data_IF_788057768430
#
_entry.id   IF_788057768430
#
_cell.length_a   1.000
_cell.length_b   1.000
_cell.length_c   1.000
_cell.angle_alpha   90.00
_cell.angle_beta   90.00
_cell.angle_gamma   90.00
#
_symmetry.space_group_name_H-M   'P 1'
#
loop_
_entity.id
_entity.type
_entity.pdbx_description
1 polymer ?
#
# COMPACT_ATOMS: atom_id res chain seq x y z
N UNK A 1 -2.07 -6.93 15.56
CA UNK A 1 -1.31 -7.47 14.68
C UNK A 1 -0.57 -6.44 13.65
N UNK A 2 0.47 -6.30 14.58
CA UNK A 2 1.54 -5.10 14.33
C UNK A 2 1.64 -5.13 12.43
N UNK A 3 2.30 -6.79 11.91
CA UNK A 3 2.38 -6.74 10.83
C UNK A 3 1.37 -6.35 9.94
N UNK A 4 -0.16 -6.51 10.05
CA UNK A 4 -1.39 -6.53 9.45
C UNK A 4 -0.89 -4.96 8.76
N UNK A 5 -1.25 -3.86 9.94
CA UNK A 5 -0.95 -2.22 10.07
C UNK A 5 0.74 -2.12 9.48
N UNK A 6 1.92 -2.96 9.42
CA UNK A 6 2.92 -2.25 8.48
C UNK A 6 2.56 -2.46 6.76
N UNK A 7 1.67 -4.17 6.52
CA UNK A 7 1.18 -4.41 5.40
C UNK A 7 0.18 -3.08 4.84
N UNK A 8 -0.72 -2.46 5.44
CA UNK A 8 -2.13 -1.75 5.11
C UNK A 8 -1.30 -0.33 5.21
N UNK A 9 -0.08 -0.25 5.90
CA UNK A 9 0.24 1.33 5.33
C UNK A 9 1.67 1.49 4.27
N UNK A 10 1.92 -0.14 3.68
CA UNK A 10 2.87 0.15 2.88
C UNK A 10 2.05 0.51 1.45
N UNK A 11 0.69 -0.33 1.40
CA UNK A 11 -0.39 -0.42 0.62
C UNK A 11 -0.14 1.03 0.34
N UNK A 12 -0.99 1.67 1.28
CA UNK A 12 -1.70 3.29 1.04
C UNK A 12 -0.07 3.85 0.92
N UNK A 13 0.80 4.20 1.44
CA UNK A 13 2.19 4.39 1.08
C UNK A 13 2.25 4.53 -0.70
N UNK A 14 1.67 3.59 -0.84
CA UNK A 14 2.25 2.99 -2.74
C UNK A 14 1.06 3.56 -3.41
N UNK A 15 -0.19 3.47 -2.92
CA UNK A 15 -1.58 4.63 -3.61
C UNK A 15 -1.05 6.17 -3.61
N UNK A 16 -0.55 7.02 -2.63
CA UNK A 16 0.02 8.04 -2.65
C UNK A 16 0.59 8.22 -3.25
N UNK A 17 1.72 7.43 -3.64
CA UNK A 17 2.56 7.84 -4.76
C UNK A 17 2.02 7.49 -5.91
N UNK A 18 1.67 6.54 -6.23
CA UNK A 18 0.88 6.61 -7.41
C UNK A 18 -0.16 8.00 -7.91
N UNK A 19 -0.80 8.07 -7.60
CA UNK A 19 -2.01 9.71 -7.13
C UNK A 19 -1.37 10.84 -7.47
N UNK A 20 -0.14 10.99 -6.60
CA UNK A 20 1.21 11.73 -6.85
C UNK A 20 2.03 12.07 -8.66
N UNK A 21 2.36 10.77 -8.85
CA UNK A 21 2.65 9.97 -10.31
C UNK A 21 2.15 10.28 -11.41
N UNK A 22 0.68 10.53 -11.16
CA UNK A 22 -0.45 10.38 -12.31
C UNK A 22 -1.09 11.70 -12.09
N UNK A 23 -1.10 12.22 -11.17
CA UNK A 23 -2.02 13.92 -11.35
C UNK A 23 -3.43 13.24 -10.64
N UNK A 24 -3.47 12.34 -10.38
CA UNK A 24 -4.76 12.28 -9.41
C UNK A 24 -4.98 12.43 -7.95
N UNK A 25 -6.36 13.28 -7.75
CA UNK A 25 -6.14 13.20 -6.09
C UNK A 25 -7.08 12.15 -5.36
N UNK A 26 -7.04 12.65 -4.03
CA UNK A 26 -8.20 11.77 -3.17
C UNK A 26 -9.50 11.82 -3.63
N UNK A 27 -9.84 12.98 -3.78
CA UNK A 27 -11.30 12.65 -4.21
C UNK A 27 -11.47 11.99 -5.12
N UNK A 28 -10.92 12.18 -6.49
CA UNK A 28 -11.02 11.24 -7.20
C UNK A 28 -10.74 9.71 -7.34
N UNK A 29 -9.44 9.39 -6.58
CA UNK A 29 -9.80 8.34 -6.02
C UNK A 29 -10.87 8.03 -4.93
N UNK A 30 -11.57 8.77 -4.10
CA UNK A 30 -12.37 7.66 -3.50
C UNK A 30 -13.88 8.10 -4.36
N UNK A 31 -13.54 9.08 -5.07
CA UNK A 31 -15.09 9.37 -6.32
C UNK A 31 -15.20 7.55 -7.23
N UNK A 32 -14.14 6.79 -8.48
CA UNK A 32 -13.54 5.92 -8.31
C UNK A 32 -14.11 4.40 -7.46
N UNK A 33 -13.49 4.45 -6.45
CA UNK A 33 -14.03 3.69 -5.36
C UNK A 33 -15.43 3.35 -4.83
N UNK A 34 -15.87 4.38 -4.74
CA UNK A 34 -17.03 4.61 -4.58
C UNK A 34 -17.23 4.84 -3.00
N UNK A 35 -16.57 5.41 -2.21
CA UNK A 35 -16.09 5.41 -0.50
C UNK A 35 -16.14 7.35 -0.91
N UNK A 36 -16.19 7.39 0.84
CA UNK A 36 -16.00 8.96 1.26
C UNK A 36 -14.51 9.44 1.30
N UNK A 37 -14.09 10.54 0.78
CA UNK A 37 -12.86 11.33 0.64
C UNK A 37 -11.91 11.62 2.37
N UNK A 38 -13.41 11.52 2.99
CA UNK A 38 -12.56 10.97 4.37
C UNK A 38 -12.16 9.72 4.79
N UNK A 39 -12.26 8.53 4.06
CA UNK A 39 -11.77 7.40 4.15
C UNK A 39 -10.63 7.19 4.30
N UNK A 40 -10.48 7.70 2.33
CA UNK A 40 -8.88 7.87 2.12
C UNK A 40 -8.19 8.51 2.88
N UNK A 41 -7.74 9.54 3.82
CA UNK A 41 -7.72 10.50 4.37
C UNK A 41 -7.47 9.52 5.92
N UNK A 42 -8.32 7.98 5.91
CA UNK A 42 -8.17 7.49 7.12
C UNK A 42 -7.42 6.50 6.92
N UNK A 43 -7.20 6.38 5.45
CA UNK A 43 -6.53 5.08 5.15
C UNK A 43 -4.91 5.03 4.86
N UNK A 44 -4.76 6.79 4.70
CA UNK A 44 -3.29 7.43 4.79
C UNK A 44 -2.80 8.01 6.12
N UNK A 45 -3.51 7.25 7.20
CA UNK A 45 -3.44 8.02 8.44
C UNK A 45 -3.04 7.46 8.99
N UNK A 46 -1.95 7.04 10.28
CA UNK A 46 -1.26 6.04 11.40
C UNK A 46 -2.18 5.73 12.33
N UNK A 47 -3.12 6.99 12.57
CA UNK A 47 -4.47 7.14 13.81
C UNK A 47 -5.62 6.22 13.12
N UNK A 48 -5.85 5.90 12.11
CA UNK A 48 -6.79 4.94 11.99
C UNK A 48 -6.62 3.50 11.70
N UNK A 49 -7.81 2.69 11.76
CA UNK A 49 -7.98 1.09 11.08
C UNK A 49 -8.11 0.57 9.75
N UNK A 50 -8.46 1.57 8.96
CA UNK A 50 -8.79 2.14 7.71
C UNK A 50 -7.89 1.58 6.45
N UNK A 51 -8.35 0.63 5.91
CA UNK A 51 -7.28 -0.16 4.93
C UNK A 51 -7.96 0.01 3.24
N UNK A 52 -7.60 -0.37 2.81
CA UNK A 52 -8.18 -0.86 1.33
C UNK A 52 -8.51 -2.51 1.31
N UNK A 53 -9.52 -2.92 0.96
CA UNK A 53 -9.56 -4.12 0.85
C UNK A 53 -9.37 -4.52 -0.69
N UNK A 54 -9.44 -5.97 -0.59
CA UNK A 54 -8.89 -6.21 -2.25
C UNK A 54 -9.86 -6.00 -3.65
N UNK A 55 -10.84 -5.84 -3.05
CA UNK A 55 -11.99 -5.38 -3.91
C UNK A 55 -11.26 -3.66 -4.88
N UNK A 56 -10.80 -2.71 -3.00
CA UNK A 56 -10.53 -1.88 -3.56
C UNK A 56 -9.40 -1.35 -4.36
N UNK A 57 -8.12 -2.45 -4.21
CA UNK A 57 -6.73 -2.87 -4.74
C UNK A 57 -6.96 -3.05 -6.34
N UNK A 58 -8.11 -3.81 -6.50
CA UNK A 58 -8.25 -4.16 -7.87
C UNK A 58 -9.25 -3.06 -8.95
N UNK A 59 -9.96 -2.40 -8.17
CA UNK A 59 -9.99 -0.42 -8.45
C UNK A 59 -9.26 -0.09 -9.09
N UNK A 60 -8.30 0.06 -7.76
CA UNK A 60 -6.96 1.13 -7.78
C UNK A 60 -6.18 0.73 -8.99
N UNK A 61 -5.99 -0.92 -9.03
CA UNK A 61 -4.84 -1.14 -10.58
C UNK A 61 -5.68 -0.97 -11.48
N UNK A 62 -6.79 -1.02 -11.69
CA UNK A 62 -7.44 -0.07 -12.97
C UNK A 62 -7.51 1.10 -13.17
N UNK A 63 -7.62 1.92 -12.23
CA UNK A 63 -7.54 3.27 -12.24
C UNK A 63 -6.01 3.93 -12.18
N UNK A 64 -4.94 3.12 -11.70
CA UNK A 64 -3.66 3.86 -12.18
C UNK A 64 -2.65 3.37 -13.61
N UNK A 65 -3.77 2.26 -13.89
CA UNK A 65 -3.11 1.17 -15.22
C UNK A 65 -1.62 0.67 -14.75
N UNK A 66 -2.47 -0.41 -13.31
CA UNK A 66 -0.85 -0.97 -13.06
C UNK A 66 -1.26 -2.33 -12.53
N UNK A 67 -0.21 -3.24 -12.42
CA UNK A 67 -0.56 -4.75 -12.18
C UNK A 67 -0.79 -4.70 -10.63
N UNK A 68 -1.45 -5.00 -9.97
CA UNK A 68 -1.80 -5.44 -8.60
C UNK A 68 -1.00 -6.01 -7.55
N UNK A 69 0.55 -6.81 -7.94
CA UNK A 69 1.19 -7.08 -7.54
C UNK A 69 2.18 -5.40 -7.32
N UNK A 70 2.24 -4.35 -8.08
CA UNK A 70 2.73 -3.36 -7.52
C UNK A 70 2.18 -2.18 -6.49
N UNK A 71 0.80 -2.31 -6.49
CA UNK A 71 0.34 -1.79 -5.12
C UNK A 71 0.83 -2.71 -3.48
N UNK A 72 1.43 -4.09 -3.89
CA UNK A 72 1.63 -4.77 -2.43
C UNK A 72 3.23 -4.69 -2.61
N UNK A 73 3.67 -5.14 -1.03
CA UNK A 73 5.08 -5.19 -0.60
C UNK A 73 5.68 -6.30 -1.70
N UNK A 74 6.91 -6.03 -2.71
CA UNK A 74 6.95 -7.19 -3.00
C UNK A 74 8.35 -7.95 -2.65
N UNK A 75 8.26 -8.82 -2.96
CA UNK A 75 8.60 -10.51 -2.65
C UNK A 75 10.45 -10.43 -2.84
N UNK A 76 11.43 -10.13 -2.55
CA UNK A 76 12.72 -10.57 -2.79
C UNK A 76 12.85 -9.45 -3.59
N UNK A 77 12.89 -7.91 -3.45
CA UNK A 77 12.91 -7.04 -4.38
C UNK A 77 12.92 -5.93 -3.78
N UNK A 78 14.21 -5.65 -3.37
CA UNK A 78 14.51 -4.09 -2.15
C UNK A 78 14.20 -2.96 -3.05
N UNK A 79 14.52 -2.97 -4.66
CA UNK A 79 14.60 -2.01 -5.36
C UNK A 79 13.18 -1.22 -5.28
N UNK A 80 12.30 -2.46 -5.75
CA UNK A 80 11.10 -1.73 -5.78
C UNK A 80 10.21 -1.48 -4.21
N UNK A 81 10.58 -2.26 -3.16
CA UNK A 81 10.34 -1.45 -2.16
C UNK A 81 10.83 0.16 -1.74
N UNK A 82 12.01 0.03 -1.41
CA UNK A 82 12.55 1.54 -2.26
C UNK A 82 12.01 2.55 -2.63
N UNK A 83 11.36 2.43 -4.01
CA UNK A 83 10.43 2.68 -4.47
C UNK A 83 9.27 3.84 -4.11
N UNK A 84 8.71 2.83 -2.83
CA UNK A 84 7.48 3.09 -1.95
C UNK A 84 8.29 4.35 -0.60
N UNK A 85 8.83 3.34 0.00
CA UNK A 85 9.69 3.73 1.52
C UNK A 85 11.25 4.30 0.93
N UNK A 86 11.58 5.41 0.45
CA UNK A 86 12.34 6.09 -0.15
C UNK A 86 13.35 6.18 0.84
N UNK A 87 13.53 6.19 2.32
CA UNK A 87 14.52 6.52 3.36
C UNK A 87 14.75 4.84 3.94
N UNK A 88 14.18 3.94 3.14
CA UNK A 88 14.21 2.67 3.96
C UNK A 88 15.41 1.98 3.43
N UNK A 89 16.30 1.43 4.53
CA UNK A 89 17.71 0.51 4.32
C UNK A 89 17.31 -0.95 3.99
N UNK A 90 18.45 -1.40 3.66
CA UNK A 90 18.46 -2.88 2.82
C UNK A 90 17.91 -3.77 4.58
N UNK A 91 18.54 -3.36 5.77
CA UNK A 91 17.88 -3.98 7.11
C UNK A 91 16.20 -3.95 7.08
N UNK A 92 16.05 -2.98 6.78
CA UNK A 92 14.46 -2.59 7.45
C UNK A 92 13.77 -3.50 6.22
N UNK A 93 14.48 -3.57 5.13
CA UNK A 93 13.40 -4.80 3.62
C UNK A 93 13.49 -6.28 4.55
N UNK A 94 14.41 -6.46 4.75
CA UNK A 94 14.59 -8.01 5.23
C UNK A 94 14.12 -8.13 6.71
N UNK A 95 14.09 -7.27 7.43
CA UNK A 95 13.13 -6.99 8.93
C UNK A 95 11.75 -7.17 8.24
N UNK A 96 11.61 -6.40 7.34
CA UNK A 96 9.80 -6.39 6.92
C UNK A 96 9.64 -7.82 6.25
N UNK A 97 9.97 -7.94 5.70
CA UNK A 97 10.25 -9.70 4.91
C UNK A 97 9.93 -10.63 6.06
N UNK A 98 11.28 -10.88 6.81
CA UNK A 98 10.96 -11.78 7.87
C UNK A 98 9.65 -11.74 8.79
N UNK A 99 9.12 -10.42 9.15
CA UNK A 99 7.70 -10.51 9.82
C UNK A 99 6.61 -11.43 8.89
N UNK A 100 6.80 -11.73 7.42
CA UNK A 100 5.75 -12.48 6.88
C UNK A 100 6.46 -13.95 6.06
N UNK A 101 7.55 -14.03 6.26
CA UNK A 101 8.05 -15.45 6.01
C UNK A 101 7.71 -16.73 7.32
N UNK A 102 7.76 -16.21 8.41
CA UNK A 102 8.25 -16.97 9.92
C UNK A 102 6.72 -17.61 10.01
N UNK A 103 6.01 -17.70 9.38
CA UNK A 103 5.20 -18.89 9.64
C UNK A 103 4.97 -19.85 8.79
N UNK A 104 6.02 -20.88 8.86
CA UNK A 104 5.66 -22.09 8.21
C UNK A 104 4.25 -22.40 8.67
N UNK A 105 3.61 -22.38 7.36
CA UNK A 105 2.25 -23.43 7.63
C UNK A 105 2.58 -24.43 7.27
N UNK A 106 2.42 -25.00 8.53
CA UNK A 106 2.62 -26.71 8.83
C UNK A 106 0.90 -27.31 8.44
#
# INVERSE_FOLDING_TARGET
MQDLKDFNNFISESVSLLEQKKGITHEQVASYLGVSETFIKHVNSNRFSAHYNVFHLWKLSKLFNVELDQLTPPLNNFSSFKKVRRYATQTDYEEFIKKYQSKEVI
#
